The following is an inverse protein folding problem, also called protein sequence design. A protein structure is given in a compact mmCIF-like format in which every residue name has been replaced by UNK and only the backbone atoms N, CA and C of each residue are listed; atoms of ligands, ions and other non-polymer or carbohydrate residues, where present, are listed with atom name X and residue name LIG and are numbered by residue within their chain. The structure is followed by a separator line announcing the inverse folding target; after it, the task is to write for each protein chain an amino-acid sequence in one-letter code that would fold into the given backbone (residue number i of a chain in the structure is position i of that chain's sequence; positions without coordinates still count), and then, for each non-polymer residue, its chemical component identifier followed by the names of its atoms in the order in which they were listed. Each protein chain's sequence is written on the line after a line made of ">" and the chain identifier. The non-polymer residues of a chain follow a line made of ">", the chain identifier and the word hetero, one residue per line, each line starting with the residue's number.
data_IF_234358647245
#
_entry.id   IF_234358647245
#
_cell.length_a   1.000
_cell.length_b   1.000
_cell.length_c   1.000
_cell.angle_alpha   90.00
_cell.angle_beta   90.00
_cell.angle_gamma   90.00
#
_symmetry.space_group_name_H-M   'P 1'
#
loop_
_entity.id
_entity.type
_entity.pdbx_description
1 polymer ?
#
# COMPACT_ATOMS: atom_id res chain seq x y z
N UNK A 1 -2.21 3.08 10.96
CA UNK A 1 -1.14 2.42 10.23
C UNK A 1 -1.75 3.58 8.84
N UNK A 2 -2.80 3.60 7.89
CA UNK A 2 -3.02 4.18 7.17
C UNK A 2 -2.80 5.93 7.26
N UNK A 3 -3.61 6.27 8.30
CA UNK A 3 -3.08 7.94 8.68
C UNK A 3 -1.73 8.09 8.62
N UNK A 4 -1.09 7.40 9.02
CA UNK A 4 0.63 7.86 9.27
C UNK A 4 1.65 7.84 7.62
N UNK A 5 1.02 6.45 7.27
CA UNK A 5 1.42 6.39 6.07
C UNK A 5 1.10 7.49 4.78
N UNK A 6 0.00 7.89 4.70
CA UNK A 6 -0.18 8.86 3.55
C UNK A 6 0.39 10.39 4.40
N UNK A 7 0.02 10.52 5.21
CA UNK A 7 0.71 11.78 5.68
C UNK A 7 1.77 12.12 5.62
N UNK A 8 2.94 10.57 5.37
CA UNK A 8 4.59 10.91 5.84
C UNK A 8 4.85 10.59 4.65
N UNK A 9 4.58 10.25 3.85
CA UNK A 9 4.82 9.75 2.46
C UNK A 9 4.22 10.14 1.22
N UNK A 10 3.26 10.92 1.50
CA UNK A 10 2.12 11.74 0.61
C UNK A 10 1.75 10.42 -0.93
N UNK A 11 2.03 9.06 -0.71
CA UNK A 11 1.63 8.05 -1.32
C UNK A 11 -0.10 8.17 -1.58
N UNK A 12 -0.18 7.94 -3.19
CA UNK A 12 -1.96 8.23 -3.58
C UNK A 12 -2.59 7.00 -3.06
N UNK A 13 -3.64 6.88 -2.87
CA UNK A 13 -4.45 5.79 -2.36
C UNK A 13 -4.78 4.98 -3.56
N UNK A 14 -4.80 5.32 -4.83
CA UNK A 14 -5.02 4.03 -5.60
C UNK A 14 -3.07 3.39 -5.56
N UNK A 15 -1.75 4.05 -4.94
CA UNK A 15 -0.30 3.40 -5.56
C UNK A 15 -0.61 2.82 -4.08
N UNK A 16 -0.94 3.39 -3.25
CA UNK A 16 -0.89 2.86 -1.57
C UNK A 16 -1.98 0.39 -1.63
N UNK A 17 -3.03 1.18 -2.31
CA UNK A 17 -3.67 -0.27 -3.01
C UNK A 17 -3.00 -1.67 -3.40
N UNK A 18 -1.98 -0.83 -4.29
CA UNK A 18 -0.93 -1.74 -5.15
C UNK A 18 0.30 -2.04 -4.72
N UNK A 19 0.70 -1.31 -3.43
CA UNK A 19 2.20 -1.41 -2.56
C UNK A 19 2.18 -2.73 -1.90
N UNK A 20 3.32 -3.67 -2.38
CA UNK A 20 3.52 -4.58 -1.80
C UNK A 20 4.44 -4.99 -0.96
N UNK A 21 4.00 -6.23 -0.18
CA UNK A 21 5.16 -6.86 1.13
C UNK A 21 6.60 -6.25 0.62
N UNK A 22 7.26 -6.78 -0.60
CA UNK A 22 8.71 -6.70 -0.83
C UNK A 22 8.96 -5.70 -1.52
N UNK A 23 7.41 -4.40 -0.91
CA UNK A 23 8.21 -2.97 -1.67
C UNK A 23 9.13 -2.25 -0.07
N UNK A 24 8.44 -2.80 0.81
CA UNK A 24 8.47 -2.30 2.39
C UNK A 24 8.88 -2.75 2.84
N UNK A 25 9.62 -4.42 3.05
CA UNK A 25 10.67 -5.04 3.29
C UNK A 25 11.35 -5.91 2.96
N UNK A 26 12.80 -5.78 3.39
CA UNK A 26 13.47 -6.65 3.29
C UNK A 26 13.51 -8.27 3.20
N UNK A 27 13.59 -9.00 2.46
CA UNK A 27 13.77 -10.48 2.95
C UNK A 27 13.63 -10.71 4.42
N UNK A 28 15.03 -10.27 4.82
CA UNK A 28 15.58 -10.30 6.72
C UNK A 28 13.60 -9.76 7.68
N UNK A 29 12.90 -8.94 6.92
CA UNK A 29 11.91 -8.72 7.71
C UNK A 29 12.11 -7.14 7.74
N UNK A 30 13.48 -6.61 7.82
CA UNK A 30 13.74 -5.23 7.75
C UNK A 30 13.06 -4.39 7.05
N UNK A 31 12.04 -3.42 7.62
CA UNK A 31 11.37 -2.39 7.39
C UNK A 31 12.52 -1.19 6.35
N UNK A 32 11.98 -1.56 4.81
CA UNK A 32 12.86 -0.76 4.14
C UNK A 32 12.76 0.86 4.58
N UNK A 33 14.02 2.05 4.69
CA UNK A 33 13.39 3.24 4.85
C UNK A 33 13.18 4.27 3.82
N UNK A 34 13.30 3.61 2.13
CA UNK A 34 12.78 4.14 1.04
C UNK A 34 12.31 3.28 0.47
N UNK A 35 11.54 3.41 -0.46
CA UNK A 35 10.31 2.51 -1.06
C UNK A 35 10.34 3.15 -2.36
N UNK A 36 11.07 2.12 -3.78
CA UNK A 36 10.57 2.53 -4.66
C UNK A 36 9.06 2.12 -5.63
N UNK A 37 8.64 2.82 -5.77
CA UNK A 37 6.95 3.22 -6.07
C UNK A 37 6.88 2.56 -7.55
N UNK A 38 6.95 1.23 -8.85
CA UNK A 38 6.85 1.28 -9.45
C UNK A 38 6.15 2.23 -10.79
N UNK A 39 6.52 2.66 -11.93
CA UNK A 39 5.90 3.14 -12.89
C UNK A 39 4.66 2.72 -13.19
N UNK A 40 4.13 1.57 -12.79
CA UNK A 40 2.93 0.73 -13.34
C UNK A 40 1.69 0.76 -12.30
N UNK A 41 2.05 0.84 -11.24
CA UNK A 41 1.18 1.63 -9.99
C UNK A 41 1.04 3.31 -9.15
N UNK A 42 1.51 4.08 -10.32
CA UNK A 42 1.99 5.50 -10.32
C UNK A 42 1.39 6.14 -11.13
N UNK A 43 0.67 6.76 -10.51
CA UNK A 43 -0.15 8.03 -11.65
C UNK A 43 0.71 8.71 -12.47
N UNK A 44 0.79 8.53 -14.07
CA UNK A 44 1.19 9.04 -14.52
C UNK A 44 2.59 8.43 -15.67
N UNK A 45 2.33 7.19 -15.04
CA UNK A 45 3.83 6.20 -15.18
C UNK A 45 5.08 6.35 -14.82
N UNK A 46 5.16 7.25 -13.64
CA UNK A 46 6.72 7.69 -13.75
C UNK A 46 6.90 7.16 -12.11
N UNK A 47 8.06 6.58 -12.17
CA UNK A 47 8.66 6.11 -10.80
C UNK A 47 8.39 7.09 -9.78
N UNK A 48 8.81 6.96 -8.67
CA UNK A 48 9.36 7.69 -7.56
C UNK A 48 9.58 6.91 -5.97
N UNK A 49 10.36 7.86 -5.38
CA UNK A 49 10.49 7.25 -3.71
C UNK A 49 9.69 7.73 -2.95
N UNK A 50 9.51 6.61 -2.25
CA UNK A 50 8.73 7.18 -0.82
C UNK A 50 9.51 7.04 0.53
N UNK A 51 9.99 7.71 1.55
CA UNK A 51 10.31 7.33 2.60
C UNK A 51 9.58 7.25 4.04
N UNK A 52 10.04 5.91 4.20
CA UNK A 52 9.37 5.78 5.41
C UNK A 52 10.55 6.14 6.72
N UNK A 53 10.71 7.01 7.06
CA UNK A 53 11.73 7.86 8.21
C UNK A 53 10.90 8.12 9.45
N UNK A 54 9.50 8.65 9.34
CA UNK A 54 8.82 9.12 10.44
C UNK A 54 8.72 7.69 11.25
N UNK A 55 9.06 8.25 12.99
CA UNK A 55 8.68 7.13 13.78
C UNK A 55 7.52 6.24 13.95
N UNK A 56 6.56 7.69 13.78
CA UNK A 56 5.28 6.83 14.07
C UNK A 56 4.35 6.24 12.89
N UNK A 57 5.25 6.52 11.86
CA UNK A 57 4.68 5.55 10.35
C UNK A 57 5.22 3.95 10.78
N UNK A 58 6.67 3.90 11.24
CA UNK A 58 7.37 2.73 11.09
C UNK A 58 6.75 1.88 11.98
N UNK A 59 6.38 2.39 13.75
CA UNK A 59 5.60 2.08 14.21
C UNK A 59 3.75 1.36 13.71
N UNK A 60 3.71 2.59 13.47
CA UNK A 60 2.41 2.26 12.77
C UNK A 60 2.29 1.06 11.35
N UNK A 61 3.43 0.80 10.46
CA UNK A 61 3.65 -0.25 9.80
C UNK A 61 4.13 -1.78 10.94
N UNK A 62 4.21 -1.52 11.82
CA UNK A 62 5.01 -2.88 12.45
C UNK A 62 3.76 -3.27 13.42
N UNK A 63 3.09 -2.67 14.07
CA UNK A 63 1.49 -2.91 14.28
C UNK A 63 0.68 -3.44 13.73
N UNK A 64 0.83 -3.05 12.49
CA UNK A 64 -0.53 -3.20 11.21
C UNK A 64 0.15 -4.77 10.78
N UNK A 65 1.27 -5.19 10.43
CA UNK A 65 1.97 -6.18 10.81
C UNK A 65 1.81 -7.24 11.39
N UNK A 66 2.00 -6.99 12.72
CA UNK A 66 1.79 -7.22 13.96
C UNK A 66 0.04 -8.25 13.88
N UNK A 67 -0.60 -7.63 13.09
CA UNK A 67 -1.68 -7.76 13.03
C UNK A 67 -1.98 -8.88 12.12
N UNK A 68 -1.71 -8.85 11.22
CA UNK A 68 -1.53 -9.55 9.84
C UNK A 68 -1.34 -11.02 10.20
N UNK A 69 -0.08 -11.09 11.05
CA UNK A 69 0.54 -12.36 11.42
C UNK A 69 -0.34 -13.12 12.74
N UNK A 70 -1.13 -12.22 13.19
CA UNK A 70 -2.02 -12.76 14.59
C UNK A 70 -2.74 -13.52 13.47
N UNK A 71 -3.87 -12.42 12.65
CA UNK A 71 -4.70 -13.31 11.73
C UNK A 71 -4.20 -14.08 10.46
N UNK A 72 -3.59 -14.40 10.35
CA UNK A 72 -2.38 -15.07 9.66
C UNK A 72 -2.73 -15.18 7.91
N UNK A 73 -2.90 -13.93 7.84
CA UNK A 73 -3.13 -13.00 6.47
C UNK A 73 -1.93 -12.46 5.32
N UNK A 74 -2.48 -13.66 4.38
CA UNK A 74 -1.14 -13.21 3.42
C UNK A 74 -0.21 -13.83 3.80
N UNK A 75 -0.27 -14.92 4.35
CA UNK A 75 1.33 -15.65 4.63
C UNK A 75 1.67 -16.61 3.48
N UNK A 76 3.25 -16.85 3.80
CA UNK A 76 4.17 -16.89 2.71
C UNK A 76 4.01 -18.69 3.16
N UNK A 77 4.38 -19.05 4.52
CA UNK A 77 4.69 -20.38 5.05
C UNK A 77 6.39 -20.32 4.96
N UNK A 78 7.05 -19.47 5.03
CA UNK A 78 8.31 -19.26 5.09
C UNK A 78 8.74 -18.43 6.03
N UNK A 79 10.17 -18.26 6.38
CA UNK A 79 10.47 -17.02 7.05
C UNK A 79 11.11 -15.53 6.71
N UNK A 80 10.87 -15.36 5.40
CA UNK A 80 11.30 -13.86 4.62
C UNK A 80 10.26 -13.28 5.20
N UNK A 81 10.77 -11.68 5.27
CA UNK A 81 9.56 -11.06 4.43
C UNK A 81 8.67 -11.33 6.03
N UNK A 82 9.61 -11.69 7.08
CA UNK A 82 8.49 -12.12 8.11
C UNK A 82 7.12 -13.09 8.38
N UNK A 83 7.56 -14.24 7.29
CA UNK A 83 6.51 -14.70 6.88
C UNK A 83 5.58 -14.40 6.25
N UNK A 84 5.46 -12.92 5.49
CA UNK A 84 4.34 -12.15 4.84
C UNK A 84 4.50 -13.03 3.45
N UNK A 85 3.75 -13.07 2.60
CA UNK A 85 4.01 -13.19 0.66
C UNK A 85 4.74 -12.06 0.62
N UNK A 86 5.38 -12.13 -0.36
CA UNK A 86 6.24 -10.79 -0.78
C UNK A 86 5.22 -10.33 -1.34
N UNK A 87 4.38 -11.12 -2.69
CA UNK A 87 3.28 -10.12 -3.31
C UNK A 87 2.01 -10.06 -2.80
N UNK A 88 1.99 -10.63 -1.87
CA UNK A 88 0.94 -9.77 -1.53
C UNK A 88 0.71 -8.13 -0.64
N UNK A 89 -0.06 -7.39 -0.89
CA UNK A 89 -0.66 -6.08 -0.95
C UNK A 89 -0.41 -5.95 0.67
N UNK A 90 0.16 -4.98 0.68
CA UNK A 90 0.60 -4.42 1.81
C UNK A 90 -0.63 -4.15 2.98
N UNK A 91 -1.30 -3.03 2.20
CA UNK A 91 -2.89 -2.60 2.45
C UNK A 91 -3.46 -3.83 1.86
N UNK A 92 -4.56 -4.08 3.36
CA UNK A 92 -5.61 -5.29 3.06
C UNK A 92 -6.53 -4.67 3.62
N UNK A 93 -8.03 -5.17 3.05
CA UNK A 93 -9.34 -5.06 3.99
C UNK A 93 -9.53 -5.60 4.93
N UNK A 94 -10.42 -5.72 5.72
CA UNK A 94 -10.61 -6.15 6.99
C UNK A 94 -11.30 -7.88 7.08
N UNK A 95 -10.97 -8.54 5.73
CA UNK A 95 -10.56 -9.85 5.39
C UNK A 95 -9.11 -10.16 5.02
N UNK A 96 -8.71 -9.41 5.22
CA UNK A 96 -6.52 -9.69 4.95
C UNK A 96 -6.77 -9.62 3.00
N UNK A 97 -7.91 -9.36 2.03
CA UNK A 97 -7.73 -9.48 0.98
C UNK A 97 -7.38 -8.56 0.05
N UNK A 98 -6.31 -8.39 -0.88
CA UNK A 98 -6.32 -7.02 -1.91
C UNK A 98 -7.91 -6.43 -2.06
N UNK A 99 -7.56 -4.57 -1.99
CA UNK A 99 -8.83 -4.19 -2.52
C UNK A 99 -8.72 -4.19 -4.05
N UNK A 100 -9.88 -4.07 -4.20
CA UNK A 100 -10.39 -4.16 -5.66
C UNK A 100 -10.33 -2.75 -6.16
N UNK A 101 -9.84 -2.51 -7.47
CA UNK A 101 -9.53 -1.55 -8.36
C UNK A 101 -10.67 -1.56 -9.19
N UNK A 102 -11.79 -0.47 -9.30
CA UNK A 102 -12.62 -0.22 -10.38
C UNK A 102 -11.99 0.91 -11.33
N UNK A 103 -12.33 0.64 -12.42
CA UNK A 103 -12.38 1.08 -14.14
C UNK A 103 -12.99 2.25 -13.84
N UNK A 104 -12.65 3.56 -14.06
CA UNK A 104 -12.80 4.94 -14.25
C UNK A 104 -13.04 5.36 -15.76
N UNK A 105 -13.77 6.20 -16.38
CA UNK A 105 -13.52 6.69 -17.16
C UNK A 105 -13.65 8.29 -16.91
N UNK A 106 -12.99 9.15 -18.09
CA UNK A 106 -12.93 10.65 -17.46
C UNK A 106 -12.63 11.28 -19.24
N UNK A 107 -13.39 12.27 -19.64
CA UNK A 107 -13.23 12.88 -20.37
C UNK A 107 -12.55 14.15 -20.14
N UNK A 108 -11.59 14.07 -21.12
CA UNK A 108 -10.22 15.23 -20.90
C UNK A 108 -10.40 15.91 -22.57
N UNK A 109 -9.61 17.35 -22.19
CA UNK A 109 -9.34 17.53 -23.71
C UNK A 109 -8.56 17.30 -24.83
N UNK A 110 -7.32 16.23 -24.18
CA UNK A 110 -6.75 15.50 -24.65
C UNK A 110 -7.53 14.09 -24.80
N UNK A 111 -8.68 14.19 -25.26
CA UNK A 111 -9.47 12.91 -25.39
C UNK A 111 -9.61 11.66 -24.07
N UNK A 112 -10.16 10.74 -24.28
CA UNK A 112 -10.85 10.22 -23.00
C UNK A 112 -9.97 8.94 -23.05
N UNK A 113 -10.06 9.03 -21.45
CA UNK A 113 -8.53 8.26 -20.46
C UNK A 113 -9.40 7.05 -19.38
N UNK A 114 -8.85 6.17 -19.75
CA UNK A 114 -9.64 5.11 -19.07
C UNK A 114 -8.19 4.51 -17.78
N UNK A 115 -8.53 4.36 -16.42
CA UNK A 115 -7.52 4.32 -15.63
C UNK A 115 -8.79 3.28 -13.88
N UNK A 116 -7.52 3.05 -13.57
CA UNK A 116 -8.04 2.33 -11.86
C UNK A 116 -7.84 3.12 -10.99
N UNK A 117 -8.84 3.17 -9.97
CA UNK A 117 -8.89 3.30 -8.94
C UNK A 117 -9.94 2.61 -7.69
N UNK A 118 -9.04 2.72 -5.95
CA UNK A 118 -9.30 2.21 -4.98
C UNK A 118 -10.66 2.97 -4.48
N UNK A 119 -11.59 3.11 -4.51
CA UNK A 119 -12.74 3.53 -4.30
C UNK A 119 -13.01 3.06 -2.53
N UNK A 120 -12.75 1.96 -2.66
CA UNK A 120 -13.11 1.65 -1.07
C UNK A 120 -12.07 1.62 0.04
N UNK A 121 -10.70 1.73 -0.76
CA UNK A 121 -9.35 1.85 0.54
C UNK A 121 -9.78 3.81 0.44
N UNK A 122 -10.18 4.36 -0.09
CA UNK A 122 -10.19 6.04 -0.64
C UNK A 122 -11.74 6.30 0.59
N UNK A 123 -12.48 5.91 0.56
CA UNK A 123 -13.45 6.00 1.50
C UNK A 123 -13.14 5.58 2.72
N UNK A 124 -12.39 4.47 3.07
CA UNK A 124 -11.96 4.14 4.69
C UNK A 124 -10.66 5.29 4.91
N UNK A 125 -9.92 5.86 4.09
CA UNK A 125 -8.87 6.55 4.62
C UNK A 125 -9.67 7.79 5.00
N UNK A 126 -10.73 8.43 4.24
CA UNK A 126 -11.80 9.74 4.36
C UNK A 126 -12.22 9.73 5.95
N UNK A 127 -12.84 8.28 5.90
CA UNK A 127 -13.75 8.16 7.13
C UNK A 127 -12.84 8.06 8.49
N UNK A 128 -11.33 8.71 8.31
CA UNK A 128 -10.34 8.60 9.52
C UNK A 128 -10.17 9.98 9.69
N UNK A 129 -11.22 11.24 8.98
CA UNK A 129 -10.68 12.30 9.34
C UNK A 129 -12.52 13.15 9.81
N UNK A 130 -13.33 12.49 9.51
CA UNK A 130 -14.52 12.44 10.28
C UNK A 130 -14.42 12.37 11.84
#
# INVERSE_FOLDING_TARGET
>A
MLLWLTHTTGVRVTELALVEVADVLYPSGAIKPEVYLRAEITKGCRPRNVYLTHPLCVAALESWIAVRLQRRWGLSGDVEYRGLRPSSKLVTTHKGQAFELAFKHRELDSGPEVYRACDSLQQTITRLYR
#
